data_IF_251064541684
#
_entry.id   IF_251064541684
#
_cell.length_a   1.000
_cell.length_b   1.000
_cell.length_c   1.000
_cell.angle_alpha   90.00
_cell.angle_beta   90.00
_cell.angle_gamma   90.00
#
_symmetry.space_group_name_H-M   'P 1'
#
loop_
_entity.id
_entity.type
_entity.pdbx_description
1 polymer ?
#
# COMPACT_ATOMS: atom_id res chain seq x y z
N UNK A 1 0.10 7.78 -15.38
CA UNK A 1 0.79 6.67 -14.84
C UNK A 1 1.27 5.96 -13.90
N UNK A 2 1.54 4.86 -13.47
CA UNK A 2 1.65 4.14 -12.45
C UNK A 2 3.49 3.68 -12.61
N UNK A 3 4.47 4.32 -11.35
CA UNK A 3 5.89 3.77 -10.82
C UNK A 3 5.24 3.29 -10.17
N UNK A 4 5.31 1.46 -10.10
CA UNK A 4 5.13 0.35 -8.87
C UNK A 4 7.08 0.62 -8.22
N UNK A 5 6.88 0.14 -7.27
CA UNK A 5 7.96 -0.22 -5.95
C UNK A 5 9.81 0.12 -7.00
N UNK A 6 9.04 1.64 -6.68
CA UNK A 6 10.57 2.36 -7.13
C UNK A 6 11.05 2.68 -5.69
N UNK A 7 12.80 1.99 -5.59
CA UNK A 7 13.55 1.93 -4.85
C UNK A 7 14.70 2.59 -4.75
N UNK A 8 15.11 3.18 -5.99
CA UNK A 8 16.18 4.27 -6.16
C UNK A 8 15.87 5.68 -7.03
N UNK A 9 16.90 6.31 -6.62
CA UNK A 9 16.42 7.84 -6.60
C UNK A 9 16.87 8.11 -8.24
N UNK A 10 17.88 7.50 -9.12
CA UNK A 10 18.37 8.04 -10.18
C UNK A 10 17.24 7.24 -10.90
N UNK A 11 17.05 5.95 -10.63
CA UNK A 11 15.37 5.73 -11.92
C UNK A 11 14.40 6.56 -11.67
N UNK A 12 13.95 7.00 -10.61
CA UNK A 12 12.92 8.23 -10.78
C UNK A 12 13.50 9.33 -11.73
N UNK A 13 14.71 9.66 -11.05
CA UNK A 13 14.68 10.93 -11.69
C UNK A 13 15.46 10.76 -13.28
N UNK A 14 15.99 9.69 -13.78
CA UNK A 14 15.54 9.59 -14.58
C UNK A 14 14.05 9.09 -15.48
N UNK A 15 12.91 9.20 -14.97
CA UNK A 15 11.69 8.75 -15.19
C UNK A 15 11.00 10.14 -15.26
N UNK A 16 11.60 11.07 -14.17
CA UNK A 16 10.62 12.28 -13.58
C UNK A 16 10.65 13.21 -14.77
N UNK A 17 12.10 13.53 -15.12
CA UNK A 17 12.70 14.59 -15.89
C UNK A 17 12.33 14.68 -17.53
N UNK A 18 12.00 13.59 -18.28
CA UNK A 18 11.52 13.53 -19.76
C UNK A 18 10.26 13.85 -19.41
N UNK A 19 9.71 13.19 -18.38
CA UNK A 19 7.85 13.72 -17.85
C UNK A 19 7.39 14.61 -17.59
N UNK A 20 8.24 15.37 -16.98
CA UNK A 20 7.41 17.07 -16.82
C UNK A 20 7.78 17.96 -17.89
N UNK A 21 8.58 17.36 -18.54
CA UNK A 21 8.34 18.91 -20.22
C UNK A 21 7.66 17.77 -21.37
N UNK A 22 6.90 17.20 -21.25
CA UNK A 22 5.53 16.11 -21.82
C UNK A 22 4.28 15.87 -21.19
N UNK A 23 3.96 15.94 -20.22
CA UNK A 23 3.30 15.69 -19.53
C UNK A 23 1.99 17.02 -19.82
N UNK A 24 0.77 16.92 -19.77
CA UNK A 24 -0.48 17.19 -19.73
C UNK A 24 -0.57 17.90 -18.50
N UNK A 25 -0.84 19.61 -17.88
CA UNK A 25 -0.79 19.86 -16.41
C UNK A 25 -2.09 19.09 -15.55
N UNK A 26 -3.02 18.33 -16.24
CA UNK A 26 -3.91 17.45 -15.27
C UNK A 26 -3.48 15.86 -15.49
N UNK A 27 -2.46 15.69 -15.84
CA UNK A 27 -1.86 14.39 -15.47
C UNK A 27 -1.47 13.44 -14.16
N UNK A 28 -1.90 12.85 -14.08
CA UNK A 28 -1.99 11.97 -12.77
C UNK A 28 -0.73 11.07 -12.65
N UNK A 29 0.31 11.37 -11.63
CA UNK A 29 1.52 9.88 -11.58
C UNK A 29 1.30 9.66 -10.27
N UNK A 30 1.05 8.42 -9.92
CA UNK A 30 0.84 7.56 -9.12
C UNK A 30 2.01 6.69 -9.26
N UNK A 31 3.17 6.61 -6.94
CA UNK A 31 3.91 6.32 -7.41
C UNK A 31 4.35 5.51 -6.16
N UNK A 32 4.42 3.90 -5.86
CA UNK A 32 4.71 3.10 -4.84
C UNK A 32 6.17 3.33 -4.26
N UNK A 33 6.35 3.24 -3.25
CA UNK A 33 7.75 2.72 -2.91
C UNK A 33 7.83 2.58 -1.27
N UNK A 34 8.89 1.20 -1.33
CA UNK A 34 8.78 1.16 0.80
C UNK A 34 9.51 1.84 1.03
N UNK A 35 10.42 2.95 0.34
CA UNK A 35 11.43 4.14 0.96
C UNK A 35 11.41 5.30 0.45
N UNK A 36 10.80 5.93 1.76
CA UNK A 36 10.18 7.33 1.58
C UNK A 36 11.65 8.28 1.08
N UNK A 37 12.71 7.84 1.66
CA UNK A 37 13.85 8.41 1.02
C UNK A 37 13.90 8.53 -0.31
N UNK A 38 13.98 7.65 -1.31
CA UNK A 38 13.79 7.47 -2.35
C UNK A 38 12.80 8.59 -3.02
N UNK A 39 11.80 8.63 -2.19
CA UNK A 39 10.66 10.07 -2.69
C UNK A 39 11.05 11.59 -2.32
N UNK A 40 11.75 11.83 -1.47
CA UNK A 40 12.12 12.84 -1.07
C UNK A 40 13.72 13.53 -1.64
N UNK A 41 14.40 12.76 -1.71
CA UNK A 41 15.63 12.80 -2.52
C UNK A 41 15.40 13.10 -4.30
N UNK A 42 14.01 12.89 -4.76
CA UNK A 42 13.73 12.87 -6.29
C UNK A 42 12.91 13.89 -6.01
N UNK A 43 12.72 14.64 -4.91
CA UNK A 43 12.15 16.20 -5.21
C UNK A 43 10.62 15.73 -5.09
N UNK A 44 9.91 14.67 -4.67
CA UNK A 44 8.50 15.40 -4.35
C UNK A 44 8.33 15.43 -3.22
N UNK A 45 7.09 15.97 -3.83
CA UNK A 45 6.31 16.93 -2.80
C UNK A 45 5.97 16.20 -1.53
N UNK A 46 6.65 17.15 -0.05
CA UNK A 46 5.70 16.33 1.05
C UNK A 46 4.31 16.02 1.39
N UNK A 47 3.58 17.34 0.97
CA UNK A 47 2.24 16.71 0.84
C UNK A 47 1.42 15.97 -0.16
N UNK A 48 2.62 15.48 -0.97
CA UNK A 48 2.11 14.31 -1.84
C UNK A 48 2.32 12.66 -1.86
N UNK A 49 3.26 12.97 -0.56
CA UNK A 49 3.56 11.69 0.08
C UNK A 49 2.39 11.38 1.41
N UNK A 50 1.71 10.28 0.48
CA UNK A 50 0.70 9.06 1.60
C UNK A 50 1.74 7.75 2.24
N UNK A 51 2.01 8.12 3.57
CA UNK A 51 2.50 6.92 4.32
C UNK A 51 1.08 5.90 4.35
N UNK A 52 1.43 4.58 3.59
CA UNK A 52 0.15 3.81 3.93
C UNK A 52 0.17 2.88 4.71
N UNK A 53 -0.46 2.66 6.02
CA UNK A 53 -0.56 2.15 6.84
C UNK A 53 -1.39 0.48 7.00
N UNK A 54 -1.01 -0.23 8.26
CA UNK A 54 -2.02 -1.07 8.29
C UNK A 54 -3.68 -1.41 8.35
N UNK A 55 -4.06 -2.71 8.07
CA UNK A 55 -5.38 -2.52 8.21
C UNK A 55 -5.81 -2.75 9.78
N UNK A 56 -7.33 -2.00 9.80
CA UNK A 56 -7.50 -1.98 11.27
C UNK A 56 -8.25 -3.69 12.04
N UNK A 57 -8.44 -3.77 13.17
CA UNK A 57 -8.62 -5.51 13.25
C UNK A 57 -10.11 -5.93 12.82
N UNK A 58 -10.98 -4.85 12.33
CA UNK A 58 -12.52 -4.70 11.26
C UNK A 58 -11.99 -5.12 10.01
N UNK A 59 -11.01 -4.57 9.61
CA UNK A 59 -10.79 -4.50 7.79
C UNK A 59 -9.61 -5.78 7.75
N UNK A 60 -8.84 -6.08 8.92
CA UNK A 60 -8.41 -7.34 8.70
C UNK A 60 -9.32 -8.93 8.57
N UNK A 61 -9.69 -8.53 9.60
CA UNK A 61 -11.05 -9.50 9.77
C UNK A 61 -11.87 -9.89 8.49
N UNK A 62 -12.41 -8.68 7.87
CA UNK A 62 -12.98 -8.91 6.98
C UNK A 62 -12.28 -9.34 5.77
N UNK A 63 -10.94 -8.91 5.25
CA UNK A 63 -10.41 -9.32 4.10
C UNK A 63 -9.96 -10.86 4.83
N UNK A 64 -9.35 -11.31 5.64
CA UNK A 64 -9.36 -13.02 6.25
C UNK A 64 -10.33 -13.35 5.58
N UNK A 65 -11.88 -13.44 6.57
CA UNK A 65 -13.29 -14.03 6.49
C UNK A 65 -13.31 -14.27 4.57
N UNK A 66 -13.08 -13.09 3.84
CA UNK A 66 -13.80 -12.96 2.24
C UNK A 66 -12.53 -13.99 1.63
N UNK A 67 -11.18 -14.23 2.34
CA UNK A 67 -10.49 -15.13 1.43
C UNK A 67 -10.96 -16.63 2.06
N UNK A 68 -10.81 -16.73 3.69
CA UNK A 68 -10.68 -18.13 4.43
C UNK A 68 -12.50 -18.65 4.13
N UNK A 69 -13.46 -17.77 4.06
CA UNK A 69 -14.84 -18.53 4.06
C UNK A 69 -15.21 -17.94 3.01
N UNK A 70 -16.64 -18.08 2.62
CA UNK A 70 -17.79 -17.91 1.20
C UNK A 70 -18.34 -16.44 2.01
N UNK A 71 -17.91 -15.50 3.26
CA UNK A 71 -18.71 -14.54 3.36
C UNK A 71 -17.19 -13.30 4.54
N UNK A 72 -17.86 -12.44 5.02
CA UNK A 72 -16.83 -11.10 5.36
C UNK A 72 -16.51 -11.39 7.25
N UNK A 73 -17.19 -12.39 7.62
CA UNK A 73 -17.01 -12.93 8.73
C UNK A 73 -16.85 -14.24 9.44
N UNK A 74 -16.21 -15.08 10.78
CA UNK A 74 -15.53 -16.04 10.88
C UNK A 74 -17.17 -17.04 10.92
N UNK A 75 -16.76 -18.21 10.43
CA UNK A 75 -18.25 -19.05 10.84
C UNK A 75 -18.26 -19.52 12.36
N UNK A 76 -19.27 -20.05 12.39
CA UNK A 76 -19.78 -20.10 14.50
C UNK A 76 -18.90 -21.44 14.62
N UNK A 77 -17.77 -20.95 16.00
CA UNK A 77 -17.30 -21.58 16.62
C UNK A 77 -15.78 -21.29 15.88
N UNK A 78 -15.50 -20.29 15.37
CA UNK A 78 -13.99 -20.22 14.43
C UNK A 78 -13.52 -18.72 14.93
N UNK A 79 -14.32 -18.19 15.71
CA UNK A 79 -14.31 -16.51 16.24
C UNK A 79 -12.85 -16.20 17.00
N UNK A 80 -12.78 -17.23 17.73
CA UNK A 80 -11.62 -17.43 18.92
C UNK A 80 -10.09 -17.84 17.77
N UNK A 81 -10.10 -18.19 17.03
CA UNK A 81 -8.92 -19.07 15.92
C UNK A 81 -8.73 -17.58 15.14
N UNK A 82 -9.72 -17.23 14.39
CA UNK A 82 -9.58 -15.58 13.38
C UNK A 82 -9.32 -14.80 14.22
N UNK A 83 -9.64 -14.43 15.73
CA UNK A 83 -8.75 -13.38 16.85
C UNK A 83 -7.29 -13.13 16.67
N UNK A 84 -7.47 -14.76 17.11
CA UNK A 84 -5.74 -15.22 17.43
C UNK A 84 -5.18 -15.47 16.54
N UNK A 85 -5.22 -15.69 15.26
CA UNK A 85 -4.67 -15.58 13.83
C UNK A 85 -4.42 -14.04 13.27
N UNK A 86 -5.38 -13.26 13.11
CA UNK A 86 -5.35 -11.35 12.96
C UNK A 86 -4.49 -10.81 13.89
N UNK A 87 -4.53 -11.03 15.62
CA UNK A 87 -3.38 -10.73 16.16
C UNK A 87 -1.98 -10.76 15.67
N UNK A 88 -1.70 -11.92 15.49
CA UNK A 88 -0.51 -12.65 14.60
C UNK A 88 0.36 -12.00 14.08
N UNK A 89 -1.04 -11.64 12.83
CA UNK A 89 -1.26 -11.09 11.37
C UNK A 89 -0.63 -9.30 11.52
N UNK A 90 -1.10 -8.73 12.48
CA UNK A 90 -0.69 -7.32 12.81
C UNK A 90 -1.62 -6.20 12.13
N UNK A 91 -2.18 -6.64 11.24
CA UNK A 91 -3.25 -5.82 10.74
C UNK A 91 -2.24 -6.03 9.11
N UNK A 92 -1.14 -6.53 8.46
CA UNK A 92 -0.66 -6.79 7.52
C UNK A 92 -1.28 -7.24 6.42
N UNK A 93 -1.73 -6.76 5.32
CA UNK A 93 -2.86 -7.47 4.15
C UNK A 93 -2.22 -8.56 3.70
N UNK A 94 -0.85 -8.70 3.40
CA UNK A 94 -0.52 -10.01 2.82
C UNK A 94 -0.25 -11.49 3.77
N UNK A 95 -0.86 -11.18 5.07
CA UNK A 95 -0.33 -12.26 6.03
C UNK A 95 -2.15 -12.77 6.25
N UNK A 96 -2.86 -12.11 5.77
CA UNK A 96 -4.28 -12.12 5.83
C UNK A 96 -4.91 -12.79 4.93
#
# INVERSE_FOLDING_TARGET
>A
VILDDVDNVNQLNALLRPIRSVLHPHSLILITSRDKDVLTRSRVEESSIYRLTGLNTHQSQELFCLHAFPQGHPLPGFEELVENYLKACDGLPLSL
#
